data_IF_764381745848
#
_entry.id   IF_764381745848
#
_cell.length_a   1.000
_cell.length_b   1.000
_cell.length_c   1.000
_cell.angle_alpha   90.00
_cell.angle_beta   90.00
_cell.angle_gamma   90.00
#
_symmetry.space_group_name_H-M   'P 1'
#
loop_
_entity.id
_entity.type
_entity.pdbx_description
1 polymer ?
#
# COMPACT_ATOMS: atom_id res chain seq x y z
N UNK A 1 -16.68 8.90 11.44
CA UNK A 1 -16.85 8.21 10.23
C UNK A 1 -15.63 8.49 9.60
N UNK A 2 -14.60 7.23 9.47
CA UNK A 2 -13.54 7.04 8.87
C UNK A 2 -13.22 7.21 7.44
N UNK A 3 -12.77 8.69 6.93
CA UNK A 3 -13.24 8.76 5.47
C UNK A 3 -12.33 7.81 4.47
N UNK A 4 -12.99 7.43 3.92
CA UNK A 4 -12.73 6.52 2.48
C UNK A 4 -12.54 7.05 1.24
N UNK A 5 -11.17 7.02 0.81
CA UNK A 5 -11.01 7.71 -0.06
C UNK A 5 -11.31 6.44 -1.54
N UNK A 6 -11.77 7.21 -3.00
CA UNK A 6 -12.73 6.62 -3.81
C UNK A 6 -11.81 5.70 -4.48
N UNK A 7 -12.12 4.43 -5.24
CA UNK A 7 -10.85 3.74 -5.95
C UNK A 7 -10.58 4.67 -6.97
N UNK A 8 -11.32 5.02 -7.74
CA UNK A 8 -10.51 6.11 -9.01
C UNK A 8 -9.10 7.00 -8.66
N UNK A 9 -9.67 7.55 -7.67
CA UNK A 9 -8.71 8.35 -7.13
C UNK A 9 -7.38 7.73 -6.64
N UNK A 10 -7.58 6.93 -5.63
CA UNK A 10 -6.63 5.76 -5.11
C UNK A 10 -5.67 5.25 -7.00
N UNK A 11 -6.39 4.78 -7.52
CA UNK A 11 -5.68 4.13 -8.96
C UNK A 11 -5.07 4.86 -9.40
N UNK A 12 -5.27 6.67 -9.79
CA UNK A 12 -4.49 7.80 -10.35
C UNK A 12 -3.59 8.21 -9.33
N UNK A 13 -3.30 8.26 -8.02
CA UNK A 13 -2.35 8.17 -7.33
C UNK A 13 -1.00 7.21 -7.26
N UNK A 14 -1.56 6.01 -7.20
CA UNK A 14 -0.96 4.94 -7.60
C UNK A 14 0.02 5.30 -8.70
N UNK A 15 -0.79 5.52 -9.45
CA UNK A 15 0.44 5.73 -11.31
C UNK A 15 1.62 6.79 -11.07
N UNK A 16 1.29 7.68 -10.32
CA UNK A 16 1.39 9.07 -9.93
C UNK A 16 3.08 8.51 -8.76
N UNK A 17 3.94 9.72 -9.48
CA UNK A 17 5.58 9.64 -8.50
C UNK A 17 5.44 9.90 -7.22
N UNK A 18 6.50 9.99 -5.99
CA UNK A 18 6.25 10.31 -4.77
C UNK A 18 6.46 11.83 -5.19
N UNK A 19 5.58 12.80 -4.47
CA UNK A 19 5.32 14.40 -4.97
C UNK A 19 4.98 14.70 -5.63
N UNK A 20 4.02 13.87 -6.68
CA UNK A 20 2.82 14.40 -7.04
C UNK A 20 1.86 14.73 -6.30
N UNK A 21 0.98 15.43 -7.25
CA UNK A 21 -0.05 16.19 -6.69
C UNK A 21 -1.08 15.97 -7.36
N UNK A 22 -2.31 15.29 -7.21
CA UNK A 22 -3.25 14.84 -7.92
C UNK A 22 -4.55 15.53 -7.25
N UNK A 23 -5.13 15.81 -7.98
CA UNK A 23 -6.59 16.93 -7.91
C UNK A 23 -6.65 17.96 -7.65
N UNK A 24 -5.32 18.83 -7.09
CA UNK A 24 -4.73 19.94 -6.11
C UNK A 24 -5.35 19.52 -4.90
N UNK A 25 -4.86 18.30 -4.40
CA UNK A 25 -5.59 17.98 -3.15
C UNK A 25 -4.57 17.03 -2.45
N UNK A 26 -4.39 16.06 -3.09
CA UNK A 26 -3.37 14.74 -2.56
C UNK A 26 -2.34 14.34 -3.36
N UNK A 27 -1.31 14.72 -2.61
CA UNK A 27 0.22 14.41 -2.87
C UNK A 27 0.40 12.31 -2.41
N UNK A 28 1.07 12.04 -3.50
CA UNK A 28 1.85 10.48 -2.78
C UNK A 28 2.67 10.90 -2.02
N UNK A 29 2.53 10.06 -0.80
CA UNK A 29 3.98 10.61 -0.02
C UNK A 29 4.77 9.48 0.48
N UNK A 30 4.58 8.03 -0.38
CA UNK A 30 5.08 7.00 -0.21
C UNK A 30 4.46 6.09 -0.98
N UNK A 31 5.33 4.99 -1.35
CA UNK A 31 4.73 3.54 -1.99
C UNK A 31 6.29 2.57 -2.63
N UNK A 32 5.39 1.30 -1.62
CA UNK A 32 6.30 -0.07 -1.70
C UNK A 32 5.65 -0.85 -1.77
N UNK A 33 6.87 -1.96 -2.24
CA UNK A 33 6.01 -3.22 -2.50
C UNK A 33 6.72 -4.22 -1.35
N UNK A 34 5.79 -4.93 -0.53
CA UNK A 34 5.77 -5.76 0.78
C UNK A 34 5.72 -7.04 0.23
N UNK A 35 6.90 -8.04 1.18
CA UNK A 35 6.41 -9.60 0.62
C UNK A 35 6.22 -9.65 2.49
N UNK A 36 5.06 -10.63 2.71
CA UNK A 36 4.88 -11.06 3.97
C UNK A 36 6.27 -11.75 4.26
N UNK A 37 7.28 -11.61 5.68
CA UNK A 37 7.56 -12.65 6.35
C UNK A 37 7.37 -13.90 6.54
N UNK A 38 6.23 -14.46 5.69
CA UNK A 38 5.60 -15.65 6.63
C UNK A 38 6.57 -16.89 6.46
N UNK A 39 6.92 -17.41 7.36
CA UNK A 39 7.89 -18.85 7.35
C UNK A 39 7.36 -20.23 7.00
N UNK A 40 5.89 -19.82 6.70
CA UNK A 40 4.87 -21.04 6.84
C UNK A 40 5.31 -21.82 5.36
N UNK A 41 5.28 -23.26 5.62
CA UNK A 41 5.70 -23.71 4.11
C UNK A 41 4.41 -24.84 3.72
N UNK A 42 3.93 -24.56 2.62
CA UNK A 42 2.96 -25.14 2.37
C UNK A 42 3.10 -26.85 1.72
N UNK A 43 2.37 -27.51 1.98
CA UNK A 43 2.03 -28.86 2.04
C UNK A 43 3.12 -29.66 0.96
N UNK A 44 3.75 -28.74 0.43
CA UNK A 44 4.60 -29.36 -1.18
C UNK A 44 5.81 -29.24 -0.93
N UNK A 45 6.21 -28.43 0.23
CA UNK A 45 7.64 -28.36 1.16
C UNK A 45 8.29 -26.41 0.28
N UNK A 46 6.91 -25.86 -0.29
CA UNK A 46 7.31 -24.24 -0.62
C UNK A 46 6.65 -23.57 0.64
N UNK A 47 7.67 -22.27 0.43
CA UNK A 47 7.11 -21.23 1.24
C UNK A 47 6.26 -20.21 0.40
N UNK A 48 4.94 -20.14 1.26
CA UNK A 48 4.11 -18.99 0.93
C UNK A 48 5.06 -17.71 0.92
N UNK A 49 4.87 -17.40 0.39
CA UNK A 49 5.05 -15.43 -0.30
C UNK A 49 3.50 -15.06 -0.82
N UNK A 50 3.12 -14.00 0.28
CA UNK A 50 2.25 -13.42 -0.17
C UNK A 50 3.17 -12.12 -0.94
N UNK A 51 2.32 -11.09 -1.79
CA UNK A 51 2.88 -9.52 -2.17
C UNK A 51 2.04 -8.64 -1.82
N UNK A 52 2.28 -7.56 -1.37
CA UNK A 52 1.23 -6.31 -1.23
C UNK A 52 2.00 -5.02 -1.68
N UNK A 53 0.79 -4.16 -2.40
CA UNK A 53 1.70 -2.99 -2.16
C UNK A 53 1.15 -1.88 -1.11
N UNK A 54 1.94 -0.65 -0.59
CA UNK A 54 1.40 0.10 0.56
C UNK A 54 1.43 1.21 0.14
N UNK A 55 1.20 2.14 0.38
CA UNK A 55 0.84 3.82 -0.04
C UNK A 55 0.52 4.15 1.16
N UNK A 56 0.99 5.74 1.31
CA UNK A 56 0.72 6.49 2.24
C UNK A 56 0.31 7.96 1.43
N UNK A 57 -0.69 8.48 1.32
CA UNK A 57 -1.51 9.92 1.24
C UNK A 57 -1.24 10.88 1.54
N UNK A 58 -1.40 11.71 1.39
CA UNK A 58 -1.65 13.00 2.35
C UNK A 58 -2.64 14.28 1.00
N UNK A 59 -3.60 14.52 1.76
CA UNK A 59 -4.32 15.56 1.68
C UNK A 59 -3.82 16.98 1.92
N UNK A 60 -3.25 17.51 1.21
CA UNK A 60 -2.36 18.96 1.24
C UNK A 60 -3.57 19.65 1.39
N UNK A 61 -5.12 19.69 1.27
CA UNK A 61 -5.67 20.86 1.55
C UNK A 61 -5.82 21.30 2.70
N UNK A 62 -5.65 19.61 3.81
CA UNK A 62 -6.85 19.40 4.86
C UNK A 62 -5.76 19.05 6.08
N UNK A 63 -4.73 19.22 5.78
CA UNK A 63 -3.48 18.17 6.56
C UNK A 63 -4.19 16.88 7.09
N UNK A 64 -4.94 16.53 6.19
CA UNK A 64 -5.49 14.55 6.56
C UNK A 64 -4.16 13.89 6.10
N UNK A 65 -4.12 12.46 6.60
CA UNK A 65 -3.13 11.29 5.92
C UNK A 65 -3.88 10.32 5.65
N UNK A 66 -3.84 9.95 4.62
CA UNK A 66 -4.33 8.27 4.47
C UNK A 66 -3.52 7.16 4.36
N UNK A 67 -3.82 5.97 4.72
CA UNK A 67 -3.17 4.76 4.46
C UNK A 67 -4.00 3.96 3.32
N UNK A 68 -3.38 2.91 2.07
CA UNK A 68 -4.06 2.33 1.58
C UNK A 68 -3.23 0.98 1.41
N UNK A 69 -3.61 -0.03 1.32
CA UNK A 69 -2.89 -1.98 1.51
C UNK A 69 -3.62 -2.50 0.26
N UNK A 70 -2.93 -3.12 -0.58
CA UNK A 70 -3.56 -3.53 -1.99
C UNK A 70 -2.76 -4.85 -1.54
N UNK A 71 -3.39 -6.03 -1.23
CA UNK A 71 -2.69 -7.41 -1.66
C UNK A 71 -2.93 -8.07 -2.73
N UNK A 72 -1.26 -8.21 -3.27
CA UNK A 72 -1.54 -8.70 -4.49
C UNK A 72 -1.75 -10.37 -4.84
N UNK A 73 -2.58 -10.45 -6.05
CA UNK A 73 -3.33 -11.90 -6.66
C UNK A 73 -2.04 -12.45 -7.52
N UNK A 74 -1.62 -13.86 -7.02
CA UNK A 74 -0.86 -14.19 -8.43
C UNK A 74 -1.20 -14.43 -9.79
N UNK A 75 -0.91 -14.10 -10.52
CA UNK A 75 -1.22 -14.15 -11.69
C UNK A 75 -0.87 -15.27 -12.48
N UNK A 76 -1.03 -15.73 -13.53
CA UNK A 76 -0.49 -17.13 -14.29
C UNK A 76 0.36 -16.99 -14.71
N UNK A 77 1.42 -17.99 -14.42
CA UNK A 77 2.63 -18.08 -15.18
C UNK A 77 2.93 -17.95 -16.71
N UNK A 78 3.53 -17.82 -17.30
CA UNK A 78 4.05 -18.19 -18.67
C UNK A 78 4.80 -19.34 -18.68
N UNK A 79 4.36 -20.04 -19.57
CA UNK A 79 4.69 -21.48 -19.72
C UNK A 79 6.66 -21.50 -19.94
N UNK A 80 6.88 -20.39 -19.21
CA UNK A 80 8.24 -20.37 -19.12
C UNK A 80 9.03 -21.19 -17.68
N UNK A 81 9.95 -22.32 -18.41
CA UNK A 81 10.63 -23.47 -16.99
C UNK A 81 11.12 -22.26 -15.98
N UNK A 82 11.20 -20.82 -15.76
CA UNK A 82 11.86 -19.75 -14.82
C UNK A 82 10.83 -20.40 -13.58
N UNK A 83 11.26 -20.17 -12.33
CA UNK A 83 10.88 -19.68 -11.12
C UNK A 83 10.28 -18.78 -10.34
N UNK A 84 9.55 -17.66 -11.83
CA UNK A 84 9.24 -16.53 -11.14
C UNK A 84 7.78 -16.44 -10.91
N UNK A 85 7.38 -15.96 -10.21
CA UNK A 85 5.96 -15.93 -9.76
C UNK A 85 5.52 -14.38 -10.16
N UNK A 86 4.84 -14.40 -10.78
CA UNK A 86 4.08 -13.13 -11.61
C UNK A 86 3.14 -12.79 -10.51
N UNK A 87 2.37 -11.39 -10.82
CA UNK A 87 1.48 -10.62 -9.30
C UNK A 87 0.88 -10.01 -10.49
N UNK A 88 -0.97 -9.57 -10.31
CA UNK A 88 -1.62 -8.57 -11.00
C UNK A 88 -0.74 -7.56 -10.82
N UNK A 89 -0.60 -6.30 -11.32
CA UNK A 89 -0.92 -4.97 -10.99
C UNK A 89 -2.13 -4.88 -9.68
N UNK A 90 -1.51 -3.76 -8.89
CA UNK A 90 -3.01 -3.05 -7.82
C UNK A 90 -3.42 -2.69 -8.39
N UNK A 91 -4.95 -2.50 -7.93
CA UNK A 91 -6.39 -1.79 -8.63
C UNK A 91 -6.93 -2.53 -9.80
N UNK A 92 -6.76 -4.03 -10.54
CA UNK A 92 -7.13 -4.92 -11.04
C UNK A 92 -8.43 -5.59 -10.23
N UNK A 93 -8.01 -6.17 -9.39
CA UNK A 93 -8.64 -6.91 -8.37
C UNK A 93 -9.07 -6.86 -6.90
N UNK A 94 -10.22 -5.76 -6.88
CA UNK A 94 -10.81 -5.30 -5.90
C UNK A 94 -10.05 -5.53 -4.22
N UNK A 95 -9.30 -6.10 -3.74
CA UNK A 95 -8.77 -6.12 -2.27
C UNK A 95 -8.47 -5.29 -1.93
N UNK A 96 -8.79 -4.07 -1.79
CA UNK A 96 -8.11 -2.67 -1.18
C UNK A 96 -8.75 -2.71 0.39
N UNK A 97 -7.93 -2.34 1.21
CA UNK A 97 -8.10 -1.73 2.33
C UNK A 97 -7.36 -0.19 2.50
N UNK A 98 -8.65 0.60 2.67
CA UNK A 98 -8.22 2.23 2.26
C UNK A 98 -8.54 2.72 3.73
N UNK A 99 -8.10 3.40 4.47
CA UNK A 99 -8.73 4.24 5.55
C UNK A 99 -7.71 5.83 5.96
N UNK A 100 -8.68 6.46 6.50
CA UNK A 100 -8.08 7.85 6.82
C UNK A 100 -7.03 7.14 8.49
N UNK A 101 -5.53 8.16 8.50
CA UNK A 101 -5.12 7.67 9.27
C UNK A 101 -4.63 8.43 10.56
N UNK A 102 -5.21 8.90 11.21
CA UNK A 102 -5.19 10.21 12.46
C UNK A 102 -3.62 9.49 12.85
N UNK A 103 -2.82 8.77 13.48
CA UNK A 103 -1.75 8.71 13.60
C UNK A 103 -0.91 7.65 12.71
N UNK A 104 0.47 7.97 12.68
CA UNK A 104 1.34 6.61 12.36
C UNK A 104 2.53 6.58 13.07
N UNK A 105 3.24 5.32 13.53
CA UNK A 105 3.93 4.87 14.21
C UNK A 105 4.73 4.58 13.65
N UNK A 106 6.48 4.96 13.81
CA UNK A 106 7.35 4.37 13.17
C UNK A 106 8.34 3.59 13.57
N UNK A 107 9.03 2.84 13.90
CA UNK A 107 10.08 2.19 15.09
C UNK A 107 11.53 1.81 14.07
N UNK A 108 12.52 3.08 14.87
CA UNK A 108 13.75 3.25 13.90
C UNK A 108 14.57 2.74 14.58
N UNK A 109 15.47 1.21 14.69
CA UNK A 109 16.67 1.46 15.38
C UNK A 109 15.93 1.28 16.91
N UNK A 110 15.09 0.75 17.12
CA UNK A 110 14.13 0.34 18.77
C UNK A 110 13.65 1.69 18.94
N UNK A 111 13.79 2.65 18.47
CA UNK A 111 12.91 3.97 18.53
C UNK A 111 11.42 3.93 18.14
N UNK A 112 10.64 3.64 19.04
CA UNK A 112 8.99 4.30 17.67
C UNK A 112 8.85 5.83 18.18
N UNK A 113 8.48 6.73 16.95
CA UNK A 113 7.96 7.77 16.84
C UNK A 113 6.93 7.46 16.49
N UNK A 114 6.03 8.41 17.26
CA UNK A 114 4.86 8.81 17.05
C UNK A 114 4.44 10.10 16.34
N UNK A 115 3.76 9.53 15.43
CA UNK A 115 3.40 10.98 14.72
C UNK A 115 1.99 11.32 14.73
N UNK A 116 1.28 11.94 15.09
CA UNK A 116 0.02 12.28 15.38
C UNK A 116 -0.45 13.53 14.60
N UNK A 117 -1.19 13.10 13.74
CA UNK A 117 -1.78 14.58 12.25
C UNK A 117 -3.47 14.77 13.06
N UNK A 118 -3.84 14.32 14.38
CA UNK A 118 -4.84 15.36 14.98
C UNK A 118 -4.53 16.62 15.35
N UNK A 119 -2.60 17.03 15.35
CA UNK A 119 -2.69 18.58 15.33
C UNK A 119 -2.60 19.03 14.69
N UNK A 120 -2.52 18.89 13.13
CA UNK A 120 -2.72 19.74 11.82
C UNK A 120 -3.97 20.13 11.58
N UNK A 121 -5.20 19.77 12.70
CA UNK A 121 -6.15 20.50 12.19
C UNK A 121 -6.78 21.81 12.62
#
# INVERSE_FOLDING_TARGET
>A
MAKVLPLELLYRIYKAEIGDVIDDKYMKASGVFNTDDDHSVDENGFIHRKMSYTMGVINIAYSQSYFATWEMKRAPTPDSEVSVTYFHEPFVDGSIVNYEVGSLARTVNGVTNYHDFSSLA
#
